data_IF_301580944010
#
_entry.id   IF_301580944010
#
_cell.length_a   1.000
_cell.length_b   1.000
_cell.length_c   1.000
_cell.angle_alpha   90.00
_cell.angle_beta   90.00
_cell.angle_gamma   90.00
#
_symmetry.space_group_name_H-M   'P 1'
#
loop_
_entity.id
_entity.type
_entity.pdbx_description
1 polymer ?
#
# COMPACT_ATOMS: atom_id res chain seq x y z
N UNK A 1 -35.70 -14.94 -10.00
CA UNK A 1 -34.88 -14.84 -8.83
C UNK A 1 -33.91 -15.55 -9.15
N UNK A 2 -32.65 -14.37 -8.39
CA UNK A 2 -31.75 -14.63 -8.54
C UNK A 2 -31.26 -15.88 -7.43
N UNK A 3 -30.40 -17.18 -7.61
CA UNK A 3 -29.43 -18.47 -7.23
C UNK A 3 -29.26 -17.24 -5.75
N UNK A 4 -29.62 -16.42 -4.69
CA UNK A 4 -28.96 -15.82 -3.54
C UNK A 4 -29.32 -16.96 -2.39
N UNK A 5 -28.07 -17.31 -1.93
CA UNK A 5 -28.11 -18.26 -1.06
C UNK A 5 -27.95 -17.45 0.69
N UNK A 6 -28.55 -18.35 1.27
CA UNK A 6 -28.33 -17.30 3.18
C UNK A 6 -27.63 -18.03 3.86
N UNK A 7 -27.54 -18.90 3.87
CA UNK A 7 -26.40 -19.62 4.80
C UNK A 7 -24.95 -19.54 3.89
N UNK A 8 -24.34 -20.79 4.91
CA UNK A 8 -22.88 -20.97 4.49
C UNK A 8 -22.93 -21.85 2.95
N UNK A 9 -22.30 -22.03 1.64
CA UNK A 9 -21.86 -23.33 1.24
C UNK A 9 -20.55 -23.78 1.58
N UNK A 10 -20.80 -25.45 2.00
CA UNK A 10 -19.72 -25.95 1.73
C UNK A 10 -19.77 -27.49 1.53
N UNK A 11 -18.46 -27.75 0.87
CA UNK A 11 -18.36 -28.62 -0.26
C UNK A 11 -16.81 -29.24 -0.21
N UNK A 12 -16.85 -30.35 0.27
CA UNK A 12 -15.87 -31.31 0.55
C UNK A 12 -15.71 -32.47 -0.82
N UNK A 13 -14.36 -32.43 -1.16
CA UNK A 13 -14.45 -33.38 -2.25
C UNK A 13 -14.03 -34.39 -1.57
N UNK A 14 -14.09 -35.74 -2.56
CA UNK A 14 -13.95 -37.08 -2.15
C UNK A 14 -13.00 -37.49 -1.61
N UNK A 15 -11.92 -36.43 -1.91
CA UNK A 15 -10.36 -36.93 -1.43
C UNK A 15 -10.21 -36.09 -0.04
N UNK A 16 -11.15 -35.45 0.94
CA UNK A 16 -11.59 -34.99 1.81
C UNK A 16 -11.02 -33.16 1.99
N UNK A 17 -10.43 -32.85 0.71
CA UNK A 17 -10.24 -31.01 0.46
C UNK A 17 -11.63 -30.50 0.68
N UNK A 18 -11.59 -29.37 1.86
CA UNK A 18 -12.88 -28.41 1.99
C UNK A 18 -13.09 -26.86 1.62
N UNK A 19 -13.99 -26.67 1.07
CA UNK A 19 -13.94 -25.28 0.60
C UNK A 19 -15.01 -24.95 1.05
N UNK A 20 -15.58 -23.68 2.17
CA UNK A 20 -16.78 -22.76 2.27
C UNK A 20 -16.72 -21.42 1.88
N UNK A 21 -18.08 -20.90 1.97
CA UNK A 21 -18.13 -19.64 1.31
C UNK A 21 -18.99 -19.19 2.44
N UNK A 22 -18.88 -18.09 3.39
CA UNK A 22 -19.63 -17.38 4.06
C UNK A 22 -20.35 -16.66 3.28
N UNK A 23 -21.70 -16.36 4.11
CA UNK A 23 -22.16 -14.99 3.88
C UNK A 23 -22.17 -13.59 4.35
N UNK A 24 -21.69 -13.84 5.84
CA UNK A 24 -21.99 -13.35 7.34
C UNK A 24 -20.57 -13.24 7.99
N UNK A 25 -19.77 -12.45 8.29
CA UNK A 25 -18.76 -12.00 9.22
C UNK A 25 -18.90 -13.08 10.08
N UNK A 26 -19.93 -13.37 11.22
CA UNK A 26 -20.09 -14.44 12.54
C UNK A 26 -19.81 -16.18 11.77
N UNK A 27 -20.34 -15.76 10.50
CA UNK A 27 -20.23 -17.28 10.19
C UNK A 27 -18.84 -17.06 9.31
N UNK A 28 -17.70 -16.70 9.28
CA UNK A 28 -16.24 -16.70 8.98
C UNK A 28 -15.79 -16.92 10.20
N UNK A 29 -16.33 -15.99 11.15
CA UNK A 29 -15.62 -16.29 12.31
C UNK A 29 -15.75 -17.51 13.05
N UNK A 30 -16.82 -18.48 13.57
CA UNK A 30 -17.18 -19.81 13.24
C UNK A 30 -16.45 -20.67 12.38
N UNK A 31 -16.09 -20.08 11.09
CA UNK A 31 -15.32 -20.86 10.61
C UNK A 31 -13.74 -20.88 10.92
N UNK A 32 -13.23 -19.96 11.47
CA UNK A 32 -11.99 -19.69 11.84
C UNK A 32 -11.77 -20.00 12.94
N UNK A 33 -12.34 -20.19 13.52
CA UNK A 33 -12.75 -20.70 15.43
C UNK A 33 -12.29 -22.48 15.16
N UNK A 34 -13.22 -23.03 14.20
CA UNK A 34 -13.17 -24.47 14.21
C UNK A 34 -11.83 -25.03 13.31
N UNK A 35 -11.68 -24.23 12.29
CA UNK A 35 -10.25 -24.18 11.07
C UNK A 35 -9.46 -23.36 10.90
N UNK A 36 -8.45 -22.76 12.58
CA UNK A 36 -7.78 -21.74 12.11
C UNK A 36 -6.54 -22.24 11.68
N UNK A 37 -6.22 -23.34 10.61
CA UNK A 37 -5.63 -23.37 9.64
C UNK A 37 -5.88 -23.34 8.21
N UNK A 38 -7.27 -23.26 8.20
CA UNK A 38 -7.95 -23.11 6.70
C UNK A 38 -7.36 -21.56 5.99
N UNK A 39 -7.18 -21.58 4.77
CA UNK A 39 -6.62 -20.56 4.04
C UNK A 39 -8.02 -19.68 3.75
N UNK A 40 -7.80 -18.06 4.08
CA UNK A 40 -8.70 -17.16 3.35
C UNK A 40 -8.62 -16.94 2.04
N UNK A 41 -9.45 -17.42 0.94
CA UNK A 41 -9.22 -17.39 -0.18
C UNK A 41 -10.47 -15.89 -0.75
N UNK A 42 -9.79 -14.62 -1.38
CA UNK A 42 -10.19 -13.91 -1.52
C UNK A 42 -10.75 -13.39 -3.49
N UNK A 43 -9.77 -12.17 -3.60
CA UNK A 43 -9.28 -11.70 -5.88
C UNK A 43 -8.39 -13.50 -5.94
N UNK A 44 -7.83 -14.12 -5.16
CA UNK A 44 -6.54 -15.31 -5.41
C UNK A 44 -5.47 -15.06 -6.47
N UNK A 45 -5.32 -13.47 -6.46
CA UNK A 45 -4.46 -13.13 -7.10
C UNK A 45 -3.10 -13.46 -6.71
N UNK A 46 -2.51 -13.87 -5.56
CA UNK A 46 -1.38 -14.16 -5.18
C UNK A 46 -1.70 -15.82 -4.76
N UNK A 47 -2.41 -16.07 -4.24
CA UNK A 47 -2.87 -17.75 -3.75
C UNK A 47 -2.95 -18.46 -5.01
N UNK A 48 -3.67 -18.33 -6.38
CA UNK A 48 -3.23 -18.71 -6.98
C UNK A 48 -2.25 -18.85 -8.27
N UNK A 49 -1.01 -18.48 -7.19
CA UNK A 49 0.43 -18.40 -7.70
C UNK A 49 1.02 -19.48 -7.07
N UNK A 50 0.27 -19.62 -6.22
CA UNK A 50 1.13 -21.14 -5.53
C UNK A 50 0.19 -22.29 -5.74
N UNK A 51 -0.54 -22.06 -7.07
CA UNK A 51 -1.02 -23.66 -7.11
C UNK A 51 -0.32 -23.45 -8.65
N UNK A 52 -0.53 -22.54 -9.85
CA UNK A 52 -0.12 -22.58 -10.61
C UNK A 52 1.44 -22.49 -10.97
N UNK A 53 1.91 -21.55 -10.41
CA UNK A 53 3.86 -21.55 -10.14
C UNK A 53 4.43 -22.36 -8.84
N UNK A 54 3.87 -22.68 -8.04
CA UNK A 54 4.62 -23.02 -6.77
C UNK A 54 4.16 -25.01 -6.76
N UNK A 55 2.92 -25.01 -7.84
CA UNK A 55 1.97 -26.55 -7.75
C UNK A 55 2.14 -27.18 -6.35
N UNK A 56 1.44 -26.11 -5.39
CA UNK A 56 1.38 -26.51 -3.91
C UNK A 56 -0.67 -26.88 -3.79
N UNK A 57 -0.77 -27.84 -3.36
CA UNK A 57 -2.24 -28.27 -2.90
C UNK A 57 -2.80 -27.51 -2.03
N UNK A 58 -3.70 -27.30 -2.11
CA UNK A 58 -4.99 -25.90 -0.87
C UNK A 58 -5.78 -26.78 -0.55
N UNK A 59 -5.74 -27.48 0.63
CA UNK A 59 -6.90 -28.63 1.02
C UNK A 59 -8.01 -28.31 2.09
N UNK A 60 -7.50 -26.83 2.34
CA UNK A 60 -9.05 -26.08 3.15
C UNK A 60 -9.05 -24.42 3.03
N UNK A 61 -10.11 -24.22 2.22
CA UNK A 61 -10.13 -22.44 1.72
C UNK A 61 -11.28 -22.30 2.35
N UNK A 62 -11.50 -20.98 2.94
CA UNK A 62 -12.60 -20.20 3.19
C UNK A 62 -12.59 -18.92 2.39
N UNK A 63 -13.98 -18.68 1.24
CA UNK A 63 -14.19 -17.50 -0.08
C UNK A 63 -14.72 -16.91 0.72
N UNK A 64 -13.92 -15.32 0.71
CA UNK A 64 -15.22 -14.38 1.74
C UNK A 64 -15.66 -13.56 0.37
N UNK A 65 -15.60 -13.60 -0.86
CA UNK A 65 -16.20 -12.86 -1.89
C UNK A 65 -17.62 -12.57 -1.92
N UNK A 66 -18.24 -13.51 -0.94
CA UNK A 66 -19.89 -13.41 -0.29
C UNK A 66 -20.28 -12.85 0.18
N UNK A 67 -19.44 -12.30 1.18
CA UNK A 67 -19.76 -11.18 2.42
C UNK A 67 -19.67 -9.87 2.24
N UNK A 68 -21.43 -9.29 2.13
CA UNK A 68 -21.27 -8.52 1.71
C UNK A 68 -20.66 -7.14 2.74
N UNK A 69 -20.89 -7.50 4.10
CA UNK A 69 -20.03 -6.53 5.29
C UNK A 69 -18.46 -6.16 5.03
N UNK A 70 -17.55 -7.04 4.16
CA UNK A 70 -16.20 -6.90 3.40
C UNK A 70 -15.77 -6.25 2.06
N UNK A 71 -17.51 -6.01 1.49
CA UNK A 71 -17.47 -5.19 0.14
C UNK A 71 -17.83 -3.95 0.19
N UNK A 72 -17.78 -3.08 1.27
CA UNK A 72 -18.05 -1.95 1.64
C UNK A 72 -17.23 -1.01 1.74
N UNK A 73 -17.23 0.50 1.16
CA UNK A 73 -16.26 1.40 1.28
C UNK A 73 -17.62 2.16 2.48
N UNK A 74 -17.41 3.47 3.37
CA UNK A 74 -18.33 4.15 3.81
C UNK A 74 -17.10 5.17 4.43
N UNK A 75 -17.52 6.55 4.15
CA UNK A 75 -16.90 7.57 4.56
C UNK A 75 -17.86 8.45 5.79
N UNK A 76 -16.90 8.37 6.66
CA UNK A 76 -17.50 9.01 8.06
C UNK A 76 -16.52 10.32 7.57
N UNK A 77 -16.85 11.16 9.11
CA UNK A 77 -16.44 12.21 9.43
C UNK A 77 -14.22 12.06 10.08
N UNK A 78 -13.83 11.34 10.40
CA UNK A 78 -13.17 10.82 10.76
C UNK A 78 -12.21 9.80 9.69
N UNK A 79 -13.33 8.47 9.41
CA UNK A 79 -12.24 7.76 9.03
C UNK A 79 -13.16 7.47 7.53
N UNK A 80 -12.01 7.11 6.92
CA UNK A 80 -12.56 5.98 5.56
C UNK A 80 -12.59 4.92 5.80
N UNK A 81 -13.42 3.93 6.02
CA UNK A 81 -13.74 2.91 6.48
C UNK A 81 -14.02 1.51 5.05
N UNK A 82 -12.94 0.80 4.68
CA UNK A 82 -12.79 -0.07 3.74
C UNK A 82 -12.41 -1.45 3.80
N UNK A 83 -13.62 -2.13 3.50
CA UNK A 83 -13.73 -3.57 3.61
C UNK A 83 -12.72 -4.33 3.45
N UNK A 84 -12.41 -5.75 3.97
CA UNK A 84 -11.26 -6.46 3.49
C UNK A 84 -11.35 -7.26 1.89
N UNK A 85 -13.06 -7.03 1.78
CA UNK A 85 -12.99 -7.81 0.75
C UNK A 85 -13.36 -6.60 -0.61
N UNK A 86 -12.96 -5.26 -0.71
CA UNK A 86 -13.04 -4.13 -1.36
C UNK A 86 -12.15 -4.63 -2.29
N UNK A 87 -12.30 -4.08 -3.82
CA UNK A 87 -11.31 -4.46 -4.52
C UNK A 87 -10.38 -3.42 -4.63
N UNK A 88 -9.22 -3.94 -5.03
CA UNK A 88 -8.29 -2.70 -4.96
C UNK A 88 -8.41 -1.21 -5.76
N UNK A 89 -9.05 -1.94 -7.11
CA UNK A 89 -9.98 -0.84 -7.60
C UNK A 89 -10.95 0.20 -7.26
N UNK A 90 -11.48 -0.59 -6.43
CA UNK A 90 -12.28 0.41 -5.73
C UNK A 90 -12.01 1.08 -4.19
N UNK A 91 -11.27 0.09 -3.78
CA UNK A 91 -10.47 0.63 -2.67
C UNK A 91 -9.83 2.26 -2.87
N UNK A 92 -8.99 1.89 -4.19
CA UNK A 92 -8.28 3.16 -4.74
C UNK A 92 -9.18 4.81 -4.94
N UNK A 93 -10.22 3.93 -5.63
CA UNK A 93 -11.14 5.15 -6.02
C UNK A 93 -11.84 6.24 -4.92
N UNK A 94 -12.02 4.61 -3.61
CA UNK A 94 -12.55 6.33 -2.66
C UNK A 94 -11.29 6.64 -2.08
N UNK A 95 -10.19 6.18 -2.12
CA UNK A 95 -8.92 6.72 -1.39
C UNK A 95 -8.49 8.19 -2.53
N UNK A 96 -8.45 7.95 -3.44
CA UNK A 96 -8.52 9.27 -4.39
C UNK A 96 -9.09 10.24 -4.18
N UNK A 97 -9.98 9.92 -4.00
CA UNK A 97 -10.97 10.85 -4.00
C UNK A 97 -11.08 11.71 -2.61
N UNK A 98 -10.17 11.53 -1.50
CA UNK A 98 -9.78 12.61 -0.55
C UNK A 98 -8.54 12.77 -0.45
N UNK A 99 -7.59 12.09 -1.02
CA UNK A 99 -5.73 11.72 -1.36
C UNK A 99 -5.89 11.87 -2.89
N UNK A 100 -6.14 12.65 -3.42
CA UNK A 100 -5.59 12.50 -5.03
C UNK A 100 -4.30 12.11 -5.46
N UNK A 101 -3.25 12.01 -4.44
CA UNK A 101 -2.17 12.00 -4.19
C UNK A 101 -1.77 10.41 -4.64
N UNK A 102 -2.90 10.14 -4.55
CA UNK A 102 -2.35 8.18 -4.58
C UNK A 102 -3.39 8.28 -6.18
N UNK A 103 -3.39 9.03 -6.71
CA UNK A 103 -3.78 8.90 -8.13
C UNK A 103 -2.72 7.78 -9.14
N UNK A 104 -1.72 8.26 -8.75
CA UNK A 104 -0.22 7.34 -9.87
C UNK A 104 0.13 6.28 -9.25
N UNK A 105 -0.30 6.25 -8.30
CA UNK A 105 -0.16 4.78 -7.23
C UNK A 105 -0.56 3.69 -7.61
N UNK A 106 -2.12 4.27 -7.37
CA UNK A 106 -3.38 3.38 -8.17
C UNK A 106 -3.42 2.76 -9.41
N UNK A 107 -2.98 3.90 -10.74
CA UNK A 107 -2.58 3.53 -11.98
C UNK A 107 -1.95 2.67 -11.83
N UNK A 108 -1.29 2.55 -11.23
CA UNK A 108 0.62 1.75 -11.80
C UNK A 108 0.42 0.53 -10.27
N UNK A 109 -0.40 0.42 -9.84
CA UNK A 109 -0.56 -0.69 -8.69
C UNK A 109 -1.30 -1.79 -9.85
N UNK A 110 0.05 -2.97 -10.03
CA UNK A 110 -0.63 -3.78 -10.77
C UNK A 110 -0.74 -3.65 -12.59
N UNK A 111 -1.93 -4.42 -12.86
CA UNK A 111 -2.77 -4.07 -13.79
C UNK A 111 -4.21 -3.94 -13.75
N UNK A 112 -4.92 -3.35 -14.43
CA UNK A 112 -6.38 -3.35 -14.14
C UNK A 112 -7.10 -5.12 -13.85
N UNK A 113 -6.48 -5.64 -14.39
CA UNK A 113 -7.40 -6.99 -14.11
C UNK A 113 -7.22 -7.49 -12.99
N UNK A 114 -6.10 -7.12 -12.66
CA UNK A 114 -5.59 -7.79 -11.09
C UNK A 114 -6.23 -7.07 -9.98
N UNK A 115 -5.99 -5.65 -10.27
CA UNK A 115 -7.04 -4.51 -9.71
C UNK A 115 -8.39 -4.76 -8.78
N UNK A 116 -9.16 -5.26 -10.27
CA UNK A 116 -10.64 -5.76 -10.24
C UNK A 116 -10.75 -7.03 -9.58
N UNK A 117 -9.87 -7.64 -9.18
CA UNK A 117 -9.99 -8.67 -9.07
C UNK A 117 -9.45 -9.37 -7.42
N UNK A 118 -7.49 -8.39 -7.05
CA UNK A 118 -7.49 -8.49 -5.96
C UNK A 118 -8.14 -7.36 -4.99
N UNK A 119 -8.30 -8.16 -3.46
CA UNK A 119 -8.60 -7.27 -2.41
C UNK A 119 -7.48 -6.27 -1.78
N UNK A 120 -8.03 -5.09 -1.23
CA UNK A 120 -6.95 -4.50 -0.55
C UNK A 120 -6.67 -4.88 1.03
N UNK A 121 -7.52 -5.77 1.11
CA UNK A 121 -7.30 -6.39 2.73
C UNK A 121 -6.72 -7.57 2.67
N UNK A 122 -7.11 -8.25 1.29
CA UNK A 122 -5.57 -9.45 0.85
C UNK A 122 -4.86 -8.80 0.48
N UNK A 123 -4.23 -7.49 0.14
CA UNK A 123 -2.82 -6.98 0.03
C UNK A 123 -2.41 -6.77 1.60
N UNK A 124 -2.69 -6.35 2.03
CA UNK A 124 -2.50 -6.33 3.58
C UNK A 124 -2.34 -7.33 4.07
N UNK A 125 -2.99 -8.18 4.26
CA UNK A 125 -3.15 -9.73 5.00
C UNK A 125 -1.85 -10.80 4.23
N UNK A 126 -1.39 -10.58 3.21
CA UNK A 126 -0.26 -10.97 2.33
C UNK A 126 0.91 -10.65 3.20
N UNK A 127 1.12 -8.81 3.04
CA UNK A 127 1.93 -8.46 4.20
C UNK A 127 3.39 -8.57 3.26
N UNK A 128 3.38 -8.72 1.77
CA UNK A 128 4.81 -8.73 1.37
C UNK A 128 5.29 -7.58 1.24
N UNK A 129 6.69 -7.41 1.78
CA UNK A 129 7.33 -6.08 1.76
C UNK A 129 7.50 -5.28 0.80
N UNK A 130 7.36 -5.68 -0.53
CA UNK A 130 7.29 -4.93 -1.86
C UNK A 130 5.89 -4.63 -1.85
N UNK A 131 4.62 -4.88 -1.25
CA UNK A 131 3.67 -4.64 -1.70
C UNK A 131 3.05 -2.83 -1.41
N UNK A 132 2.48 -2.55 -2.75
CA UNK A 132 2.45 -1.10 -2.80
C UNK A 132 1.05 -0.37 -2.05
N UNK A 133 0.90 -0.74 -1.57
CA UNK A 133 -0.54 0.02 -0.70
C UNK A 133 -0.31 -0.02 0.65
N UNK A 134 0.87 -0.13 1.30
CA UNK A 134 1.24 -0.46 2.63
C UNK A 134 1.88 1.21 3.30
N UNK A 135 2.93 1.18 2.38
CA UNK A 135 3.60 2.55 2.76
C UNK A 135 3.07 3.93 2.48
N UNK A 136 1.82 4.13 1.46
CA UNK A 136 0.83 5.19 1.56
C UNK A 136 -0.20 5.06 2.56
N UNK A 137 -0.73 3.74 3.23
CA UNK A 137 -1.22 3.62 4.45
C UNK A 137 -0.84 4.10 5.57
N UNK A 138 -0.03 3.50 5.69
CA UNK A 138 1.42 3.58 6.60
C UNK A 138 1.23 4.91 7.24
N UNK A 139 1.97 5.55 5.70
CA UNK A 139 2.24 7.04 6.16
C UNK A 139 0.94 7.72 6.12
N UNK A 140 -0.36 7.44 6.06
CA UNK A 140 -1.46 8.20 5.98
C UNK A 140 -1.89 7.98 7.60
N UNK A 141 -1.61 7.01 8.17
CA UNK A 141 -2.18 6.32 9.64
C UNK A 141 -2.96 5.67 9.42
N UNK A 142 -3.59 4.55 8.22
CA UNK A 142 -4.21 3.96 8.54
C UNK A 142 -4.50 2.65 9.71
N UNK A 143 -5.03 2.23 10.27
CA UNK A 143 -5.74 1.21 11.36
C UNK A 143 -6.50 0.18 10.58
N UNK A 144 -5.82 -1.28 10.64
CA UNK A 144 -6.25 -2.52 10.58
C UNK A 144 -7.39 -2.79 11.28
N UNK A 145 -8.23 -3.18 11.11
CA UNK A 145 -9.35 -4.35 12.19
C UNK A 145 -8.99 -5.79 11.90
N UNK A 146 -9.23 -6.41 13.11
CA UNK A 146 -8.63 -8.08 13.22
C UNK A 146 -9.96 -8.26 13.85
N UNK A 147 -10.34 -9.55 13.11
CA UNK A 147 -12.02 -10.63 14.14
C UNK A 147 -10.63 -11.56 13.95
N UNK A 148 -11.20 -12.30 15.71
CA UNK A 148 -11.65 -13.66 16.07
C UNK A 148 -12.37 -13.98 16.70
N UNK A 149 -13.39 -14.92 16.36
CA UNK A 149 -14.42 -14.85 17.18
C UNK A 149 -15.16 -13.84 17.48
N UNK A 150 -15.79 -13.53 19.02
CA UNK A 150 -16.43 -12.22 19.09
C UNK A 150 -15.31 -10.78 19.39
N UNK A 151 -14.21 -11.29 19.28
CA UNK A 151 -13.44 -10.46 19.65
C UNK A 151 -12.78 -9.70 18.16
N UNK A 152 -13.05 -8.12 18.68
CA UNK A 152 -12.70 -7.58 17.61
C UNK A 152 -11.65 -6.32 17.62
N UNK A 153 -10.50 -6.74 17.51
CA UNK A 153 -9.49 -5.54 17.85
C UNK A 153 -8.24 -4.44 16.68
N UNK A 154 -7.97 -3.80 16.85
CA UNK A 154 -7.43 -2.50 16.22
C UNK A 154 -6.41 -2.04 16.29
N UNK A 155 -5.10 -1.98 15.44
CA UNK A 155 -3.72 -1.66 15.91
C UNK A 155 -3.56 -1.18 14.20
N UNK A 156 -2.39 -0.02 14.72
CA UNK A 156 -1.64 0.90 14.00
C UNK A 156 -1.26 -0.23 12.39
N UNK A 157 -1.66 -0.01 11.17
CA UNK A 157 -1.18 -0.54 9.84
C UNK A 157 0.19 -1.33 10.13
N UNK A 158 1.23 -0.81 10.85
CA UNK A 158 2.58 -1.08 10.64
C UNK A 158 3.08 -2.19 11.75
N UNK A 159 2.27 -1.85 12.80
CA UNK A 159 2.30 -2.72 14.10
C UNK A 159 1.98 -4.01 13.54
N UNK A 160 1.07 -4.51 12.68
CA UNK A 160 0.67 -5.79 11.97
C UNK A 160 1.88 -6.57 11.45
N UNK A 161 3.05 -6.01 11.13
CA UNK A 161 3.86 -6.83 10.77
C UNK A 161 5.06 -6.98 10.93
N UNK A 162 5.48 -8.00 12.33
CA UNK A 162 6.51 -7.97 13.19
C UNK A 162 7.69 -8.99 12.61
N UNK A 163 7.86 -9.41 11.04
CA UNK A 163 8.99 -9.35 10.44
C UNK A 163 8.70 -10.18 9.43
N UNK A 164 9.91 -10.81 8.53
CA UNK A 164 9.47 -11.13 7.09
C UNK A 164 8.49 -12.28 7.11
N UNK A 165 7.19 -11.66 6.05
CA UNK A 165 6.43 -13.10 5.94
C UNK A 165 5.61 -13.21 7.86
N UNK A 166 5.49 -12.58 8.60
CA UNK A 166 5.09 -12.50 9.79
C UNK A 166 4.27 -11.68 10.24
N UNK A 167 2.89 -11.79 11.08
CA UNK A 167 2.54 -10.87 11.32
C UNK A 167 1.76 -11.14 12.72
N UNK A 168 1.54 -9.98 13.31
CA UNK A 168 0.96 -10.11 14.90
C UNK A 168 -0.65 -10.27 14.50
N UNK A 169 -0.97 -11.65 13.70
CA UNK A 169 -2.77 -12.09 13.80
C UNK A 169 -2.63 -13.57 14.20
N UNK A 170 -3.43 -13.93 14.99
CA UNK A 170 -3.34 -15.13 15.39
C UNK A 170 -4.26 -16.34 14.33
N UNK A 171 -3.91 -17.29 14.07
CA UNK A 171 -4.60 -18.40 13.51
C UNK A 171 -5.78 -18.52 13.26
N UNK A 172 -6.60 -18.00 14.09
CA UNK A 172 -8.11 -17.97 13.50
C UNK A 172 -8.26 -16.68 13.82
N UNK A 173 -8.02 -15.77 13.53
CA UNK A 173 -7.98 -14.61 13.13
C UNK A 173 -7.97 -13.77 11.59
N UNK A 174 -8.74 -12.71 11.23
CA UNK A 174 -8.51 -12.06 9.86
C UNK A 174 -8.85 -10.47 9.97
N UNK A 175 -8.38 -10.09 8.96
CA UNK A 175 -8.74 -8.85 8.38
C UNK A 175 -10.09 -8.31 8.17
N UNK A 176 -11.10 -7.67 8.69
CA UNK A 176 -12.25 -7.27 8.21
C UNK A 176 -12.41 -5.76 7.56
N UNK A 177 -11.04 -5.29 8.17
CA UNK A 177 -11.03 -4.15 7.15
C UNK A 177 -10.05 -3.22 7.34
N UNK A 178 -9.95 -1.69 7.11
CA UNK A 178 -8.75 -0.62 7.21
C UNK A 178 -9.77 0.07 7.18
N UNK A 179 -8.99 1.00 8.66
CA UNK A 179 -9.75 2.44 8.72
C UNK A 179 -8.42 3.65 8.65
N UNK A 180 -8.56 4.52 7.28
CA UNK A 180 -7.65 5.17 6.97
C UNK A 180 -8.58 6.55 7.07
N UNK A 181 -7.57 7.82 8.07
CA UNK A 181 -8.11 8.99 8.44
C UNK A 181 -8.26 9.89 7.53
N UNK A 182 -9.52 10.59 7.85
CA UNK A 182 -9.75 11.80 6.30
C UNK A 182 -8.78 12.94 6.62
N UNK A 183 -9.32 14.39 6.10
CA UNK A 183 -8.46 15.47 6.26
C UNK A 183 -8.91 16.48 7.11
N UNK A 184 -9.86 16.18 8.05
CA UNK A 184 -10.47 16.71 9.35
C UNK A 184 -9.28 17.34 10.00
N UNK A 185 -9.95 18.47 11.06
CA UNK A 185 -9.13 19.58 11.76
C UNK A 185 -7.82 19.59 11.02
N UNK A 186 -6.48 19.64 11.76
CA UNK A 186 -5.40 20.01 11.94
C UNK A 186 -5.02 18.85 10.30
N UNK A 187 -5.09 17.85 10.13
CA UNK A 187 -4.71 17.37 8.66
C UNK A 187 -5.25 17.80 7.41
N UNK A 188 -6.37 18.84 7.62
CA UNK A 188 -6.46 19.92 6.45
C UNK A 188 -5.21 20.38 5.98
N UNK A 189 -3.92 20.29 6.40
CA UNK A 189 -2.82 21.06 5.83
C UNK A 189 -1.82 19.67 5.93
N UNK A 190 -2.41 18.99 5.70
CA UNK A 190 -1.24 17.31 5.42
C UNK A 190 -0.83 17.26 4.22
N UNK A 191 0.30 17.68 3.77
CA UNK A 191 1.26 17.24 2.72
C UNK A 191 1.82 15.70 2.74
N UNK A 192 1.11 15.33 1.70
CA UNK A 192 1.15 13.58 1.73
C UNK A 192 1.80 13.46 0.01
N UNK A 193 2.39 12.68 -0.51
CA UNK A 193 3.22 12.02 -1.47
C UNK A 193 3.38 10.54 -1.24
N UNK A 194 3.15 9.95 -2.31
CA UNK A 194 3.51 8.33 -2.82
C UNK A 194 4.31 8.43 -4.00
N UNK A 195 5.27 7.37 -4.10
CA UNK A 195 6.31 7.50 -5.13
C UNK A 195 7.01 5.86 -4.97
N UNK A 196 6.82 5.51 -6.25
CA UNK A 196 6.41 4.26 -6.77
C UNK A 196 8.24 4.02 -7.91
N UNK A 197 8.84 3.24 -7.69
CA UNK A 197 10.29 3.18 -8.80
C UNK A 197 10.60 1.44 -9.07
N UNK A 198 10.23 1.68 -9.92
CA UNK A 198 10.27 0.09 -10.72
C UNK A 198 11.36 0.30 -12.33
N UNK A 199 11.61 -0.99 -12.23
CA UNK A 199 11.98 -1.02 -13.80
C UNK A 199 11.27 -0.44 -15.28
N UNK A 200 10.26 -0.98 -15.14
CA UNK A 200 8.85 -0.37 -16.00
C UNK A 200 7.66 0.14 -15.19
N UNK A 201 7.12 1.38 -16.02
CA UNK A 201 6.62 2.29 -15.19
C UNK A 201 5.22 1.51 -14.96
N UNK A 202 4.60 1.07 -15.48
CA UNK A 202 3.35 0.31 -15.34
C UNK A 202 3.02 -1.32 -15.37
N UNK A 203 2.61 -1.78 -14.19
CA UNK A 203 2.55 -3.28 -14.20
C UNK A 203 3.84 -4.04 -13.70
N UNK A 204 4.31 -3.21 -12.92
CA UNK A 204 5.81 -3.71 -12.29
C UNK A 204 5.89 -3.77 -10.88
N UNK A 205 6.47 -4.16 -10.52
CA UNK A 205 6.85 -4.62 -8.86
C UNK A 205 8.23 -3.38 -8.77
N UNK A 206 7.36 -2.87 -7.39
CA UNK A 206 8.75 -1.90 -6.63
C UNK A 206 9.84 -2.55 -6.19
N UNK A 207 10.89 -1.70 -6.81
CA UNK A 207 11.47 -1.90 -6.46
C UNK A 207 12.24 -1.11 -4.52
N UNK A 208 11.32 -0.04 -5.16
CA UNK A 208 11.05 1.34 -4.14
C UNK A 208 9.75 1.43 -3.96
N UNK A 209 8.67 1.39 -2.57
CA UNK A 209 7.88 2.15 -2.78
C UNK A 209 8.05 3.38 -1.51
N UNK A 210 7.68 4.64 -1.72
CA UNK A 210 7.55 5.16 -0.34
C UNK A 210 6.70 6.53 -0.46
N UNK A 211 6.26 6.47 0.70
CA UNK A 211 5.26 7.16 0.88
C UNK A 211 6.01 8.78 2.38
N UNK A 212 5.62 9.50 1.61
CA UNK A 212 5.62 10.58 3.00
C UNK A 212 4.62 11.28 3.27
N UNK A 213 4.38 11.97 4.56
CA UNK A 213 3.24 12.72 4.74
C UNK A 213 3.92 13.84 6.20
N UNK A 214 3.46 14.97 6.59
CA UNK A 214 3.37 15.69 7.21
C UNK A 214 2.32 16.22 7.51
N UNK A 215 2.41 17.04 8.50
CA UNK A 215 1.01 18.32 9.13
C UNK A 215 2.26 19.55 9.15
N UNK A 216 1.36 20.15 8.01
CA UNK A 216 2.53 21.67 7.86
C UNK A 216 1.62 22.70 9.21
N UNK A 217 2.30 23.25 9.96
CA UNK A 217 2.00 24.19 11.10
C UNK A 217 2.69 25.55 10.64
N UNK A 218 2.60 26.28 9.59
CA UNK A 218 3.35 27.33 8.87
C UNK A 218 4.89 26.97 8.31
N UNK A 219 5.85 27.13 8.57
CA UNK A 219 7.25 26.17 7.97
C UNK A 219 7.70 25.43 9.11
N UNK A 220 7.13 24.89 9.95
CA UNK A 220 7.00 23.70 11.21
C UNK A 220 6.63 22.72 10.76
N UNK A 221 7.56 21.41 10.74
CA UNK A 221 6.64 19.90 10.63
C UNK A 221 6.10 19.28 11.50
N UNK A 222 5.17 18.75 11.67
CA UNK A 222 4.14 18.40 12.78
C UNK A 222 3.68 16.90 11.99
N UNK A 223 4.24 15.50 12.90
CA UNK A 223 3.68 14.19 13.04
C UNK A 223 4.39 13.76 11.90
N UNK A 224 5.38 13.73 11.69
CA UNK A 224 6.20 13.11 10.18
C UNK A 224 5.94 11.67 10.28
N UNK A 225 5.09 11.30 9.00
CA UNK A 225 5.01 9.52 8.63
C UNK A 225 5.60 9.28 7.62
N UNK A 226 6.85 8.62 7.36
CA UNK A 226 7.91 8.46 6.34
C UNK A 226 7.38 6.64 6.24
N UNK A 227 6.87 6.15 5.45
CA UNK A 227 6.95 5.03 5.39
C UNK A 227 7.45 3.86 3.82
N UNK A 228 8.25 3.41 3.82
CA UNK A 228 8.98 2.61 3.09
C UNK A 228 8.51 0.96 2.54
N UNK A 229 8.18 0.52 1.16
CA UNK A 229 8.15 -0.81 0.76
C UNK A 229 9.63 -1.44 -0.08
N UNK A 230 10.12 -2.36 0.32
CA UNK A 230 11.15 -2.97 -0.53
C UNK A 230 12.69 -2.80 -0.04
N UNK A 231 12.72 -1.70 1.17
CA UNK A 231 13.75 -1.08 1.76
C UNK A 231 13.75 -2.31 2.73
N UNK A 232 13.10 -2.88 3.64
CA UNK A 232 12.99 -3.71 4.61
C UNK A 232 12.63 -5.29 4.72
N UNK A 233 12.44 -6.02 5.53
CA UNK A 233 12.06 -7.33 5.75
C UNK A 233 10.03 -7.33 5.61
N UNK A 234 9.91 -5.68 5.89
CA UNK A 234 8.32 -5.16 5.98
C UNK A 234 8.54 -3.80 5.76
N UNK A 235 6.79 -3.62 5.31
CA UNK A 235 6.71 -2.29 5.37
C UNK A 235 6.83 -1.57 6.46
N UNK A 236 7.82 -0.86 6.92
CA UNK A 236 7.77 0.24 7.75
C UNK A 236 8.24 1.33 7.77
N UNK A 237 8.41 2.13 9.33
CA UNK A 237 8.50 3.33 9.22
C UNK A 237 9.81 3.78 8.77
N UNK A 238 10.47 5.26 8.67
CA UNK A 238 11.60 5.72 8.66
C UNK A 238 11.67 6.62 10.26
N UNK A 239 12.28 5.97 11.20
CA UNK A 239 11.98 6.47 12.56
C UNK A 239 12.46 7.47 12.54
N UNK A 240 14.25 7.31 12.22
CA UNK A 240 15.08 8.09 12.68
C UNK A 240 14.44 9.37 11.33
N UNK A 241 14.51 8.79 10.31
CA UNK A 241 14.03 10.59 9.50
C UNK A 241 13.10 11.38 9.83
N UNK A 242 12.01 10.28 10.78
CA UNK A 242 10.98 11.32 11.25
C UNK A 242 11.12 12.10 12.58
N UNK A 243 11.93 11.50 13.39
CA UNK A 243 13.01 12.39 14.00
C UNK A 243 14.01 13.49 14.03
N UNK A 244 13.87 13.52 12.60
CA UNK A 244 15.13 14.61 12.18
C UNK A 244 13.97 15.89 11.82
N UNK A 245 12.74 15.69 11.53
CA UNK A 245 11.61 16.11 10.82
C UNK A 245 10.74 16.61 11.89
N UNK A 246 10.35 16.59 12.86
CA UNK A 246 9.95 16.82 13.83
C UNK A 246 10.22 17.79 14.72
N UNK A 247 9.32 19.10 14.61
CA UNK A 247 9.29 20.23 14.96
C UNK A 247 10.25 20.58 14.48
N UNK A 248 10.98 20.55 13.30
CA UNK A 248 11.70 21.20 12.32
C UNK A 248 11.49 22.09 11.65
N UNK A 249 12.02 23.51 11.41
CA UNK A 249 11.15 24.11 9.95
C UNK A 249 11.62 23.03 7.97
N UNK A 250 10.84 23.41 7.47
CA UNK A 250 10.78 22.09 6.76
C UNK A 250 11.78 23.08 5.21
N UNK A 251 13.17 23.46 5.43
CA UNK A 251 13.68 24.36 4.35
C UNK A 251 14.82 22.65 4.13
N UNK A 252 16.09 23.19 3.12
CA UNK A 252 16.46 22.27 2.04
C UNK A 252 17.33 21.38 3.27
N UNK A 253 17.56 22.14 3.96
CA UNK A 253 18.80 21.49 5.01
C UNK A 253 18.33 20.11 5.57
N UNK A 254 17.29 20.90 6.20
CA UNK A 254 16.51 19.82 7.17
C UNK A 254 15.81 18.47 6.24
N UNK A 255 15.35 18.97 4.93
CA UNK A 255 15.53 17.47 3.88
C UNK A 255 16.69 16.85 3.78
N UNK A 256 17.74 17.24 3.08
CA UNK A 256 19.03 16.83 3.55
C UNK A 256 19.43 15.82 4.58
N UNK A 257 19.34 16.34 5.65
CA UNK A 257 19.44 15.31 7.31
C UNK A 257 18.37 14.45 7.15
N UNK A 258 17.47 14.86 6.58
CA UNK A 258 16.40 13.36 7.00
C UNK A 258 16.75 12.30 5.83
N UNK A 259 17.73 12.58 4.61
CA UNK A 259 17.63 12.00 3.40
C UNK A 259 18.72 11.45 4.20
N UNK A 260 19.77 11.86 5.21
CA UNK A 260 21.13 11.08 5.73
C UNK A 260 20.64 10.11 7.04
N UNK A 261 19.64 10.74 6.96
CA UNK A 261 18.86 9.33 8.51
C UNK A 261 18.18 8.28 8.07
N UNK A 262 17.95 8.16 6.33
CA UNK A 262 17.53 6.92 5.91
C UNK A 262 18.33 5.88 6.25
N UNK A 263 19.74 6.07 6.11
CA UNK A 263 21.04 4.77 6.32
C UNK A 263 20.97 4.19 7.28
N UNK A 264 20.44 5.16 8.56
CA UNK A 264 20.21 4.12 10.32
C UNK A 264 18.50 3.14 10.19
N UNK A 265 17.62 3.94 8.96
CA UNK A 265 15.95 2.94 9.24
C UNK A 265 16.67 1.68 8.28
N UNK A 266 17.29 1.76 7.35
CA UNK A 266 17.17 1.23 5.92
C UNK A 266 18.53 0.18 5.73
N UNK A 267 18.35 -0.94 5.30
CA UNK A 267 19.38 -1.49 4.96
C UNK A 267 19.05 -2.38 3.83
N UNK A 268 18.62 -2.28 2.94
CA UNK A 268 17.97 -3.01 1.63
C UNK A 268 19.02 -3.69 1.27
N UNK A 269 18.55 -5.19 0.33
CA UNK A 269 18.80 -6.55 0.03
C UNK A 269 18.83 -5.61 -1.44
N UNK A 270 20.29 -6.08 -2.17
CA UNK A 270 20.32 -6.65 -3.68
C UNK A 270 19.83 -7.90 -4.13
N UNK A 271 18.91 -7.40 -5.24
CA UNK A 271 18.47 -8.62 -6.00
C UNK A 271 18.22 -8.46 -7.63
N UNK A 272 17.44 -8.99 -8.35
CA UNK A 272 17.69 -8.72 -9.90
C UNK A 272 16.60 -7.49 -10.29
N UNK A 273 16.09 -7.16 -9.27
CA UNK A 273 15.24 -5.16 -9.43
C UNK A 273 15.98 -4.20 -9.32
N UNK A 274 16.82 -4.19 -7.85
CA UNK A 274 17.79 -3.08 -8.05
C UNK A 274 18.70 -3.27 -6.72
N UNK A 275 20.07 -2.85 -7.39
CA UNK A 275 21.08 -2.92 -5.63
C UNK A 275 20.44 -2.54 -4.65
N UNK A 276 20.91 -2.78 -3.48
CA UNK A 276 21.00 -1.98 -2.28
C UNK A 276 20.93 -0.62 -2.35
N UNK A 277 22.53 -0.45 -3.23
CA UNK A 277 23.04 1.25 -3.02
C UNK A 277 22.01 1.90 -3.99
N UNK A 278 21.66 1.62 -4.86
CA UNK A 278 20.21 1.90 -5.72
C UNK A 278 19.07 2.41 -5.04
N UNK A 279 18.57 1.22 -4.51
CA UNK A 279 17.31 1.48 -3.70
C UNK A 279 17.66 3.02 -2.33
N UNK A 280 19.19 2.55 -1.64
CA UNK A 280 18.99 3.59 -0.92
C UNK A 280 19.69 5.16 -1.19
N UNK A 281 20.02 5.19 -2.45
CA UNK A 281 20.27 6.54 -3.27
C UNK A 281 18.78 7.19 -3.76
N UNK A 282 18.15 6.09 -4.37
CA UNK A 282 16.83 6.17 -4.34
C UNK A 282 15.55 6.65 -3.24
N UNK A 283 15.43 6.29 -2.19
CA UNK A 283 14.75 6.85 -1.27
C UNK A 283 15.23 8.33 -0.55
N UNK A 284 16.80 8.15 -1.04
CA UNK A 284 16.67 9.74 -0.34
C UNK A 284 16.75 10.66 -1.40
N UNK A 285 16.72 10.33 -2.53
CA UNK A 285 16.56 11.44 -3.79
C UNK A 285 14.79 11.90 -3.39
N UNK A 286 13.90 10.63 -3.29
CA UNK A 286 12.45 10.26 -3.19
C UNK A 286 11.65 11.74 -2.37
N UNK A 287 12.93 11.72 -0.97
CA UNK A 287 12.49 12.39 0.19
C UNK A 287 13.10 14.11 -0.42
N UNK A 288 13.89 14.16 -1.37
CA UNK A 288 14.47 15.03 -1.88
C UNK A 288 13.24 16.02 -2.77
N UNK A 289 12.77 15.08 -3.20
CA UNK A 289 11.44 14.94 -4.17
C UNK A 289 10.53 15.80 -3.31
N UNK A 290 9.97 14.84 -2.27
CA UNK A 290 8.73 15.43 -1.31
C UNK A 290 9.23 16.74 -1.23
N UNK A 291 10.06 17.26 -0.90
CA UNK A 291 10.93 18.65 -0.11
C UNK A 291 10.74 19.36 -1.13
N UNK A 292 10.54 19.19 -2.75
CA UNK A 292 10.65 19.77 -4.19
C UNK A 292 9.28 20.48 -4.42
N UNK A 293 8.69 19.13 -3.70
CA UNK A 293 7.25 19.32 -4.41
C UNK A 293 6.03 19.96 -3.31
N UNK A 294 6.76 20.45 -1.68
CA UNK A 294 5.98 20.82 -0.79
C UNK A 294 6.98 21.96 -0.11
N UNK A 295 8.13 22.40 -0.88
CA UNK A 295 8.89 23.35 -0.02
C UNK A 295 7.46 24.84 0.26
N UNK A 296 7.93 25.40 1.45
CA UNK A 296 7.15 26.96 1.85
C UNK A 296 6.89 28.03 0.55
N UNK A 297 8.56 28.24 -0.43
CA UNK A 297 8.44 28.67 -1.33
C UNK A 297 8.90 28.32 -2.81
N UNK A 298 7.58 28.36 -3.65
CA UNK A 298 8.24 28.20 -5.13
C UNK A 298 8.05 26.70 -5.25
N UNK A 299 6.81 25.86 -4.76
CA UNK A 299 6.88 24.43 -4.67
C UNK A 299 7.06 23.59 -6.47
N UNK A 300 7.88 22.94 -6.61
CA UNK A 300 7.81 22.18 -7.95
C UNK A 300 6.35 21.94 -7.83
N UNK A 301 5.71 22.27 -9.50
CA UNK A 301 4.78 20.98 -9.80
C UNK A 301 5.28 20.10 -10.14
N UNK A 302 4.24 18.87 -10.23
CA UNK A 302 4.83 17.25 -10.06
C UNK A 302 5.42 17.36 -11.26
N UNK A 303 5.14 17.64 -12.68
CA UNK A 303 5.45 17.85 -13.90
C UNK A 303 6.98 18.14 -14.30
N UNK A 304 7.44 19.09 -13.74
CA UNK A 304 8.70 19.43 -13.42
C UNK A 304 9.63 18.66 -12.86
N UNK A 305 9.18 17.48 -12.37
CA UNK A 305 9.90 16.62 -11.44
C UNK A 305 9.56 15.35 -12.32
N UNK A 306 8.66 15.17 -13.00
CA UNK A 306 8.84 14.26 -14.04
C UNK A 306 9.54 13.88 -15.08
N UNK A 307 11.15 13.02 -15.32
CA UNK A 307 11.13 12.94 -16.86
C UNK A 307 10.82 12.38 -18.01
N UNK A 308 9.47 11.93 -17.64
CA UNK A 308 8.94 12.09 -19.20
C UNK A 308 8.23 12.98 -19.26
N UNK A 309 7.54 13.79 -18.45
CA UNK A 309 7.33 15.00 -19.32
C UNK A 309 7.63 16.27 -19.22
N UNK A 310 9.06 16.24 -18.72
CA UNK A 310 10.27 16.96 -19.55
C UNK A 310 10.49 16.13 -20.87
N UNK A 311 9.90 17.43 -22.06
CA UNK A 311 10.39 17.12 -23.29
C UNK A 311 11.69 17.45 -23.30
N UNK A 312 12.20 16.53 -24.05
CA UNK A 312 13.67 16.81 -24.60
C UNK A 312 13.59 17.68 -25.23
N UNK A 313 14.42 18.46 -25.11
CA UNK A 313 14.81 19.10 -25.72
C UNK A 313 15.86 18.99 -26.73
N UNK A 314 15.33 18.36 -28.07
CA UNK A 314 16.07 17.66 -29.21
C UNK A 314 16.68 18.92 -30.24
N UNK A 315 17.74 19.25 -30.17
CA UNK A 315 18.50 20.19 -30.31
C UNK A 315 17.78 20.62 -31.81
N UNK A 316 17.09 21.82 -31.72
CA UNK A 316 16.92 22.58 -33.08
C UNK A 316 17.91 23.46 -33.40
N UNK A 317 19.34 22.47 -34.00
CA UNK A 317 20.42 23.56 -34.71
C UNK A 317 21.07 22.85 -35.55
N UNK A 318 20.88 21.70 -36.22
CA UNK A 318 21.50 21.13 -37.05
C UNK A 318 20.77 20.73 -38.31
N UNK A 319 19.79 21.72 -39.25
CA UNK A 319 19.32 21.08 -40.45
C UNK A 319 18.91 22.77 -41.32
N UNK A 320 20.02 23.32 -41.51
CA UNK A 320 20.04 24.38 -42.72
C UNK A 320 21.67 24.81 -43.41
N UNK A 321 21.76 23.55 -44.11
CA UNK A 321 22.48 23.66 -44.68
C UNK A 321 21.94 23.82 -46.30
N UNK A 322 22.05 24.70 -47.16
CA UNK A 322 21.42 24.61 -48.48
C UNK A 322 22.13 24.01 -49.32
N UNK A 323 21.79 22.70 -49.98
CA UNK A 323 23.01 22.68 -51.08
C UNK A 323 23.22 22.96 -52.23
N UNK A 324 24.82 23.51 -52.15
CA UNK A 324 25.84 24.60 -53.48
C UNK A 324 25.32 23.25 -54.52
N UNK A 325 25.26 23.97 -55.37
CA UNK A 325 25.36 23.23 -57.07
C UNK A 325 26.48 22.30 -57.19
#
# INVERSE_FOLDING_TARGET
ASLARDGTFDYTTPDGARFAAPRTLDALAALKIERPAARILAGSTDIGLWVTKQMRRLDDLIYVGQIAELQRVAHGDDWIEIGAGVTVENAYAALAGTYPELTEMWKRFASLPIRNAGTLGGNVANGSPIGDSMPGLIALGARVVLRGGDTVRELPLEALYTGYQQKDMAPHEFVVGLKVPTRSGARAKLQFRTYKLSKRFDSDISAVCAAFAFIADGELIREPRIAFGGMAATPKRATHAESVLDGAQWHEATAQAAMQALERDYQPLTDMRATSAYRLDTAKNLMYRFWLETRPHDPLPPQALNVREVAAEAGADVADAPARV
#
